data_IF_649829344176
#
_entry.id   IF_649829344176
#
_cell.length_a   1.000
_cell.length_b   1.000
_cell.length_c   1.000
_cell.angle_alpha   90.00
_cell.angle_beta   90.00
_cell.angle_gamma   90.00
#
_symmetry.space_group_name_H-M   'P 1'
#
loop_
_entity.id
_entity.type
_entity.pdbx_description
1 polymer ?
#
# COMPACT_ATOMS: atom_id res chain seq x y z
N UNK A 1 -26.38 -65.41 12.53
CA UNK A 1 -26.30 -64.18 13.35
C UNK A 1 -25.47 -63.42 11.78
N UNK A 2 -26.13 -62.76 11.09
CA UNK A 2 -25.73 -62.15 10.04
C UNK A 2 -25.83 -60.57 10.37
N UNK A 3 -24.97 -60.08 10.69
CA UNK A 3 -25.13 -58.32 10.91
C UNK A 3 -25.06 -57.70 10.09
N UNK A 4 -26.27 -56.34 9.71
CA UNK A 4 -26.57 -55.54 8.42
C UNK A 4 -25.42 -54.78 7.79
N UNK A 5 -25.28 -54.67 6.58
CA UNK A 5 -24.65 -53.50 6.15
C UNK A 5 -24.96 -52.45 6.44
N UNK A 6 -24.27 -51.31 7.11
CA UNK A 6 -24.58 -49.71 7.15
C UNK A 6 -23.78 -49.42 6.16
N UNK A 7 -24.77 -48.95 5.29
CA UNK A 7 -24.14 -48.03 4.00
C UNK A 7 -23.94 -46.63 4.44
N UNK A 8 -23.20 -46.17 4.82
CA UNK A 8 -22.97 -44.75 5.43
C UNK A 8 -22.69 -43.88 3.78
N UNK A 9 -24.05 -43.18 3.38
CA UNK A 9 -23.98 -42.55 2.32
C UNK A 9 -23.16 -41.35 2.83
N UNK A 10 -22.16 -41.36 2.81
CA UNK A 10 -21.12 -40.10 3.09
C UNK A 10 -21.12 -39.46 2.05
N UNK A 11 -21.88 -38.58 1.60
CA UNK A 11 -21.66 -37.72 1.04
C UNK A 11 -21.62 -36.43 1.85
N UNK A 12 -20.32 -36.49 2.69
CA UNK A 12 -19.96 -35.52 2.95
C UNK A 12 -18.90 -34.70 1.75
N UNK A 13 -19.41 -33.40 1.58
CA UNK A 13 -18.88 -32.75 0.16
C UNK A 13 -17.27 -32.28 0.88
N UNK A 14 -16.48 -33.32 0.30
CA UNK A 14 -15.16 -33.20 0.79
C UNK A 14 -14.52 -32.09 -0.74
N UNK A 15 -14.79 -30.76 0.28
CA UNK A 15 -14.14 -29.73 -0.31
C UNK A 15 -12.89 -29.90 -0.28
N UNK A 16 -11.98 -30.65 -1.09
CA UNK A 16 -10.80 -30.25 -1.85
C UNK A 16 -10.16 -29.28 -1.48
N UNK A 17 -9.62 -28.27 -0.13
CA UNK A 17 -9.02 -27.81 -0.30
C UNK A 17 -7.77 -27.59 -2.34
N UNK A 18 -8.05 -26.72 -2.78
CA UNK A 18 -7.16 -26.14 -3.97
C UNK A 18 -5.49 -26.64 -3.38
N UNK A 19 -5.15 -27.76 -3.60
CA UNK A 19 -3.48 -28.16 -3.48
C UNK A 19 -2.82 -27.40 -4.59
N UNK A 20 -3.06 -26.58 -5.12
CA UNK A 20 -2.49 -25.35 -5.79
C UNK A 20 -1.90 -24.16 -4.97
N UNK A 21 -0.74 -24.40 -4.53
CA UNK A 21 0.16 -23.95 -3.68
C UNK A 21 0.71 -22.50 -4.27
N UNK A 22 -0.22 -21.30 -3.84
CA UNK A 22 -0.18 -20.29 -4.73
C UNK A 22 1.16 -19.60 -5.07
N UNK A 23 2.17 -19.95 -4.35
CA UNK A 23 3.76 -20.39 -4.57
C UNK A 23 4.75 -20.63 -5.67
N UNK A 24 3.28 -22.13 -6.41
CA UNK A 24 3.81 -22.86 -7.11
C UNK A 24 3.57 -22.66 -8.33
N UNK A 25 3.25 -21.30 -8.52
CA UNK A 25 3.45 -20.95 -10.04
C UNK A 25 4.39 -20.68 -10.96
N UNK A 26 4.73 -22.01 -11.71
CA UNK A 26 5.95 -21.97 -13.05
C UNK A 26 5.02 -21.25 -14.32
N UNK A 27 5.49 -20.37 -14.82
CA UNK A 27 5.02 -19.61 -15.70
C UNK A 27 4.19 -20.26 -17.10
N UNK A 28 3.68 -19.32 -17.22
CA UNK A 28 2.67 -19.28 -18.60
C UNK A 28 1.34 -18.76 -18.23
N UNK A 29 0.72 -17.30 -18.46
CA UNK A 29 -0.20 -16.65 -19.26
C UNK A 29 -1.39 -16.75 -18.75
N UNK A 30 -1.40 -15.76 -17.70
CA UNK A 30 -3.05 -14.86 -17.32
C UNK A 30 -2.91 -14.17 -18.49
N UNK A 31 -3.91 -14.20 -19.21
CA UNK A 31 -4.62 -13.40 -19.84
C UNK A 31 -5.04 -12.39 -19.19
N UNK A 32 -4.77 -11.11 -17.79
CA UNK A 32 -5.49 -10.39 -17.40
C UNK A 32 -5.45 -9.03 -18.00
N UNK A 33 -6.96 -8.69 -18.26
CA UNK A 33 -7.11 -7.99 -18.69
C UNK A 33 -7.10 -6.58 -17.73
N UNK A 34 -5.64 -6.15 -17.44
CA UNK A 34 -5.65 -5.77 -16.33
C UNK A 34 -5.29 -4.25 -17.35
N UNK A 35 -6.60 -3.59 -17.44
CA UNK A 35 -6.63 -2.43 -17.24
C UNK A 35 -6.83 -2.00 -15.77
N UNK A 36 -5.98 -2.21 -15.01
CA UNK A 36 -5.50 -1.07 -14.19
C UNK A 36 -4.94 0.06 -15.02
N UNK A 37 -6.08 0.70 -15.10
CA UNK A 37 -6.25 2.20 -15.87
C UNK A 37 -4.69 2.49 -14.73
N UNK A 38 -3.83 2.43 -15.59
CA UNK A 38 -2.14 3.60 -15.57
C UNK A 38 -2.31 4.96 -15.93
N UNK A 39 -3.34 5.43 -14.93
CA UNK A 39 -3.09 6.45 -14.24
C UNK A 39 -2.32 7.29 -13.24
N UNK A 40 -1.27 7.05 -14.17
CA UNK A 40 0.19 7.09 -13.33
C UNK A 40 0.44 6.58 -12.42
N UNK A 41 1.65 5.40 -12.92
CA UNK A 41 3.13 5.43 -11.79
C UNK A 41 3.64 6.79 -12.20
N UNK A 42 2.95 8.26 -12.56
CA UNK A 42 3.28 9.47 -12.73
C UNK A 42 4.87 9.86 -11.96
N UNK A 43 6.05 9.89 -12.00
CA UNK A 43 6.75 10.53 -11.94
C UNK A 43 7.00 10.83 -9.88
N UNK A 44 6.47 10.25 -9.24
CA UNK A 44 5.88 10.24 -7.62
C UNK A 44 6.79 9.50 -7.32
N UNK A 45 6.98 8.13 -7.78
CA UNK A 45 8.04 6.91 -7.14
C UNK A 45 9.37 7.36 -6.56
N UNK A 46 10.09 8.11 -7.40
CA UNK A 46 11.06 9.14 -7.51
C UNK A 46 11.12 10.36 -6.12
N UNK A 47 10.33 11.10 -6.51
CA UNK A 47 9.64 12.07 -5.27
C UNK A 47 9.84 12.05 -3.61
N UNK A 48 9.19 10.85 -3.71
CA UNK A 48 9.31 9.94 -2.27
C UNK A 48 10.65 8.75 -2.11
N UNK A 49 11.30 8.73 -2.83
CA UNK A 49 11.87 7.62 -2.41
C UNK A 49 10.81 6.17 -2.00
N UNK A 50 10.09 5.85 -2.97
CA UNK A 50 9.37 4.82 -3.07
C UNK A 50 9.21 4.59 -1.47
N UNK A 51 8.61 5.91 -0.48
CA UNK A 51 7.72 5.60 0.56
C UNK A 51 6.41 5.94 0.58
N UNK A 52 5.07 5.43 0.88
CA UNK A 52 4.35 5.29 1.06
C UNK A 52 3.33 5.91 1.91
N UNK A 53 2.62 6.88 1.58
CA UNK A 53 2.18 7.28 3.22
C UNK A 53 0.94 6.00 3.44
N UNK A 54 0.93 5.59 4.69
CA UNK A 54 -0.13 4.52 5.10
C UNK A 54 -1.27 4.74 6.59
N UNK A 55 -1.19 6.38 7.00
CA UNK A 55 -1.69 6.87 8.24
C UNK A 55 -1.52 8.62 8.28
N UNK A 56 -2.48 9.16 8.63
CA UNK A 56 -1.89 10.24 9.69
C UNK A 56 -2.66 10.30 10.49
N UNK A 57 -2.12 10.83 11.62
CA UNK A 57 -2.51 10.66 12.97
C UNK A 57 -2.31 12.55 13.72
N UNK A 58 -3.72 12.93 13.99
CA UNK A 58 -4.18 14.02 14.25
C UNK A 58 -4.33 14.41 15.83
N UNK A 59 -3.45 14.81 16.88
CA UNK A 59 -3.59 14.95 17.95
C UNK A 59 -4.34 16.45 18.45
N UNK A 60 -4.54 16.74 19.84
CA UNK A 60 -4.71 18.57 20.33
C UNK A 60 -3.66 19.11 19.78
N UNK A 61 -2.71 18.67 20.01
CA UNK A 61 -1.08 19.29 20.09
C UNK A 61 -0.22 18.92 18.74
N UNK A 62 -0.75 17.88 18.24
CA UNK A 62 0.35 17.26 17.49
C UNK A 62 -0.22 16.56 16.29
N UNK A 63 0.58 16.65 15.03
CA UNK A 63 0.03 16.05 13.96
C UNK A 63 1.26 15.04 13.41
N UNK A 64 1.18 13.90 12.99
CA UNK A 64 1.76 12.58 12.79
C UNK A 64 1.52 12.04 11.60
N UNK A 65 2.65 11.90 10.51
CA UNK A 65 2.67 10.80 9.39
C UNK A 65 3.09 9.90 9.54
N UNK A 66 2.46 8.74 8.92
CA UNK A 66 3.30 7.32 8.94
C UNK A 66 3.50 7.28 7.50
N UNK A 67 4.63 6.87 7.27
CA UNK A 67 5.47 6.28 5.93
C UNK A 67 5.95 5.23 6.09
N UNK A 68 5.35 4.14 4.93
CA UNK A 68 5.95 3.00 4.55
C UNK A 68 7.40 3.29 4.17
N UNK A 69 8.72 2.68 4.64
CA UNK A 69 9.79 2.61 3.69
C UNK A 69 9.82 1.52 2.52
N UNK A 70 10.54 1.53 1.39
CA UNK A 70 10.87 0.63 0.53
C UNK A 70 11.26 -1.21 1.44
N UNK A 71 11.73 -0.36 1.95
CA UNK A 71 12.31 -2.27 3.58
C UNK A 71 11.02 -2.72 3.91
N UNK A 72 9.65 -2.13 3.96
CA UNK A 72 8.75 -2.73 4.48
C UNK A 72 8.47 -1.85 6.05
N UNK A 73 9.74 -1.34 6.55
CA UNK A 73 9.54 -0.42 7.77
C UNK A 73 8.28 0.54 7.96
N UNK A 74 7.60 0.76 8.48
CA UNK A 74 6.66 1.82 9.02
C UNK A 74 7.62 2.82 9.88
N UNK A 75 7.85 3.99 9.23
CA UNK A 75 8.41 5.38 10.17
C UNK A 75 7.43 6.35 10.51
N UNK A 76 7.75 7.05 11.31
CA UNK A 76 6.40 8.25 12.11
C UNK A 76 7.43 9.58 12.00
N UNK A 77 6.82 10.48 11.66
CA UNK A 77 7.32 12.07 10.97
C UNK A 77 6.32 12.99 11.56
N UNK A 78 7.22 14.14 12.19
CA UNK A 78 5.87 14.79 12.47
C UNK A 78 5.87 16.67 11.56
N UNK A 79 5.24 17.28 11.63
CA UNK A 79 5.32 18.84 10.76
C UNK A 79 6.97 19.40 11.18
N UNK A 80 7.28 19.56 10.23
CA UNK A 80 8.46 20.20 9.61
C UNK A 80 10.10 19.23 10.15
N UNK A 81 9.89 17.90 10.32
CA UNK A 81 10.52 16.75 10.05
C UNK A 81 11.18 16.58 9.04
N UNK A 82 12.19 16.13 8.83
CA UNK A 82 13.05 15.74 7.86
C UNK A 82 12.99 13.69 7.40
N UNK A 83 12.67 13.60 6.61
CA UNK A 83 12.50 11.72 6.38
C UNK A 83 13.57 11.44 5.83
N UNK A 84 14.06 12.15 5.22
CA UNK A 84 15.58 11.87 4.22
C UNK A 84 16.44 13.42 3.61
N UNK A 85 17.68 13.54 3.95
CA UNK A 85 18.10 14.47 3.33
C UNK A 85 17.39 15.43 2.13
N UNK A 86 17.05 14.90 1.66
CA UNK A 86 16.21 15.61 0.46
C UNK A 86 14.96 16.03 0.52
N UNK A 87 14.20 15.05 2.01
CA UNK A 87 12.76 15.11 1.76
C UNK A 87 11.93 15.50 3.17
N UNK A 88 11.52 16.81 2.98
CA UNK A 88 11.01 17.34 4.72
C UNK A 88 9.18 17.39 4.05
N UNK A 89 9.17 16.90 5.63
CA UNK A 89 7.43 17.20 5.67
C UNK A 89 7.25 18.26 6.37
N UNK A 90 6.15 19.26 5.21
CA UNK A 90 5.89 20.29 5.95
C UNK A 90 4.63 20.56 6.76
N UNK A 91 3.76 20.11 6.23
CA UNK A 91 2.36 20.18 6.62
C UNK A 91 1.42 18.67 6.98
N UNK A 92 0.83 18.21 7.65
CA UNK A 92 -0.19 16.89 7.46
C UNK A 92 -1.88 17.26 8.10
N UNK A 93 -2.33 16.99 6.83
CA UNK A 93 -3.57 16.65 6.77
C UNK A 93 -4.45 15.73 7.01
N UNK A 94 -5.63 15.33 7.29
CA UNK A 94 -6.44 13.64 7.46
C UNK A 94 -5.80 12.84 6.26
N UNK A 95 -6.12 13.42 5.14
CA UNK A 95 -6.14 13.10 3.92
C UNK A 95 -4.87 12.78 2.91
N UNK A 96 -4.16 13.86 3.42
CA UNK A 96 -2.97 13.86 2.40
C UNK A 96 -1.84 14.71 3.78
N UNK A 97 -0.04 14.56 2.72
CA UNK A 97 0.67 15.50 3.24
C UNK A 97 0.98 16.01 2.40
N UNK A 98 1.47 17.43 2.84
CA UNK A 98 2.39 18.11 2.17
C UNK A 98 3.78 18.34 2.43
N UNK A 99 4.84 17.59 1.47
CA UNK A 99 6.34 17.62 1.46
C UNK A 99 6.69 18.14 0.57
N UNK A 100 8.08 18.86 1.28
CA UNK A 100 8.83 19.49 0.44
C UNK A 100 10.42 18.20 -0.35
N UNK A 101 10.89 18.83 -1.38
CA UNK A 101 12.03 17.75 -1.95
C UNK A 101 12.95 18.95 -2.78
N UNK A 102 14.19 18.80 -2.45
CA UNK A 102 15.34 19.61 -2.44
C UNK A 102 15.30 20.91 -2.39
N UNK A 103 14.46 21.24 -1.38
CA UNK A 103 14.42 22.39 -0.79
C UNK A 103 13.95 23.63 -1.35
N UNK A 104 12.89 23.00 -2.68
CA UNK A 104 12.48 23.64 -3.45
C UNK A 104 10.66 23.65 -3.86
N UNK A 105 10.66 22.49 -4.23
CA UNK A 105 9.57 21.64 -5.12
C UNK A 105 8.28 21.03 -4.13
N UNK A 106 7.08 21.46 -4.04
CA UNK A 106 6.48 20.97 -2.94
C UNK A 106 5.38 20.27 -3.41
N UNK A 107 4.61 19.03 -2.70
CA UNK A 107 3.86 18.35 -3.19
C UNK A 107 3.00 17.35 -2.25
N UNK A 108 1.99 17.26 -2.62
CA UNK A 108 0.70 16.69 -1.95
C UNK A 108 0.88 14.93 -1.97
N UNK A 109 1.21 14.30 -0.95
CA UNK A 109 0.91 12.98 -1.30
C UNK A 109 -0.70 12.61 -0.35
N UNK A 110 -0.93 11.55 -1.34
CA UNK A 110 -2.09 11.14 -0.28
C UNK A 110 -1.63 9.14 -0.64
N UNK A 111 -3.13 8.89 0.44
CA UNK A 111 -3.28 7.49 1.20
C UNK A 111 -3.44 6.69 -0.12
N UNK A 112 -3.92 6.83 -0.82
CA UNK A 112 -3.85 5.83 -2.39
C UNK A 112 -2.84 6.19 -3.24
N UNK A 113 -1.61 6.69 -3.17
CA UNK A 113 -0.06 6.67 -3.81
C UNK A 113 -0.11 7.84 -4.70
N UNK A 114 -1.20 8.71 -4.98
CA UNK A 114 -1.33 9.68 -5.71
C UNK A 114 -0.47 10.74 -5.23
N UNK A 115 0.97 11.37 -6.19
CA UNK A 115 1.77 12.64 -5.68
C UNK A 115 1.19 13.92 -6.50
N UNK A 116 1.23 14.83 -6.27
CA UNK A 116 0.23 15.95 -7.19
C UNK A 116 1.37 17.18 -6.58
N UNK A 117 2.05 17.63 -7.78
CA UNK A 117 2.86 19.18 -7.90
C UNK A 117 1.78 20.48 -6.94
N UNK A 118 2.28 20.86 -5.87
CA UNK A 118 1.45 22.16 -5.48
C UNK A 118 2.12 23.09 -6.67
N UNK A 119 1.47 22.94 -8.06
CA UNK A 119 1.11 24.29 -8.96
C UNK A 119 0.72 25.81 -7.84
N UNK A 120 1.66 26.45 -7.63
CA UNK A 120 0.99 27.80 -6.66
C UNK A 120 2.33 28.85 -6.36
N UNK A 121 3.24 29.43 -7.30
CA UNK A 121 3.59 30.65 -7.43
C UNK A 121 3.26 31.58 -8.23
#
# INVERSE_FOLDING_TARGET
>A
VEAQNHEIDKNEIEEELPATDPFASGAGAASLDQSIETNEFGSGAGIINNMKLVGTISGAHKKIAVLAMPDGRALKFEENEFATDNLQILEIYEDFIVIRVDAKDQFEVYMNNQIRPMEGN
#
